data_IF_466285712223
#
_entry.id   IF_466285712223
#
_cell.length_a   1.000
_cell.length_b   1.000
_cell.length_c   1.000
_cell.angle_alpha   90.00
_cell.angle_beta   90.00
_cell.angle_gamma   90.00
#
_symmetry.space_group_name_H-M   'P 1'
#
loop_
_entity.id
_entity.type
_entity.pdbx_description
1 polymer ?
#
# COMPACT_ATOMS: atom_id res chain seq x y z
N UNK A 1 13.60 8.85 -15.33
CA UNK A 1 13.96 8.07 -16.61
C UNK A 1 13.21 8.20 -17.39
N UNK A 2 11.95 7.50 -17.59
CA UNK A 2 11.23 7.68 -18.36
C UNK A 2 9.69 7.91 -18.26
N UNK A 3 9.83 9.09 -17.61
CA UNK A 3 8.81 10.47 -17.28
C UNK A 3 7.87 10.66 -18.27
N UNK A 4 6.50 10.57 -18.09
CA UNK A 4 5.69 10.96 -19.47
C UNK A 4 6.22 10.26 -20.42
N UNK A 5 6.67 8.86 -20.67
CA UNK A 5 6.47 8.39 -21.33
C UNK A 5 5.15 7.71 -21.87
N UNK A 6 4.29 7.78 -22.76
CA UNK A 6 3.07 7.98 -22.36
C UNK A 6 3.02 6.23 -23.57
N UNK A 7 3.76 6.31 -24.64
CA UNK A 7 3.97 5.82 -25.79
C UNK A 7 4.19 4.24 -25.47
N UNK A 8 5.22 3.75 -23.99
CA UNK A 8 5.74 3.05 -23.92
C UNK A 8 4.61 1.69 -23.07
N UNK A 9 5.13 0.66 -23.90
CA UNK A 9 3.58 -0.28 -23.67
C UNK A 9 4.44 -1.81 -22.69
N UNK A 10 5.43 -1.86 -23.06
CA UNK A 10 6.87 -2.73 -22.24
C UNK A 10 8.36 -2.10 -21.65
N UNK A 11 8.69 -2.64 -20.69
CA UNK A 11 9.82 -2.07 -19.97
C UNK A 11 10.55 -3.72 -20.30
N UNK A 12 12.11 -3.66 -20.73
CA UNK A 12 12.93 -5.29 -20.50
C UNK A 12 13.37 -5.50 -19.20
N UNK A 13 13.62 -6.54 -18.93
CA UNK A 13 13.87 -7.38 -18.49
C UNK A 13 15.02 -6.56 -17.14
N UNK A 14 15.83 -6.26 -18.40
CA UNK A 14 17.55 -6.20 -17.84
C UNK A 14 18.10 -4.67 -17.78
N UNK A 15 16.55 -3.53 -18.08
CA UNK A 15 16.70 -2.37 -18.39
C UNK A 15 17.75 -2.07 -17.14
N UNK A 16 17.75 -2.25 -15.59
CA UNK A 16 18.54 -1.92 -14.91
C UNK A 16 19.54 -3.08 -14.07
N UNK A 17 19.66 -3.91 -14.90
CA UNK A 17 20.53 -4.49 -14.50
C UNK A 17 21.89 -4.15 -14.06
N UNK A 18 22.85 -3.29 -15.17
CA UNK A 18 23.99 -2.92 -14.81
C UNK A 18 23.67 -1.48 -13.68
N UNK A 19 22.78 -0.99 -13.28
CA UNK A 19 22.79 0.20 -12.60
C UNK A 19 22.76 -0.18 -11.33
N UNK A 20 23.68 -0.67 -10.51
CA UNK A 20 23.56 -1.56 -8.97
C UNK A 20 23.41 -0.35 -7.92
N UNK A 21 24.28 0.25 -8.27
CA UNK A 21 23.93 1.55 -7.15
C UNK A 21 23.25 2.61 -7.30
N UNK A 22 21.91 2.65 -7.99
CA UNK A 22 20.94 3.08 -7.84
C UNK A 22 20.00 3.17 -6.76
N UNK A 23 20.07 4.29 -5.87
CA UNK A 23 19.02 4.78 -4.75
C UNK A 23 17.93 5.01 -4.66
N UNK A 24 17.13 5.62 -6.06
CA UNK A 24 16.28 6.22 -6.23
C UNK A 24 15.72 6.10 -7.30
N UNK A 25 14.24 5.39 -7.15
CA UNK A 25 13.87 5.09 -8.56
C UNK A 25 12.58 5.97 -8.76
N UNK A 26 12.57 7.38 -8.07
CA UNK A 26 11.11 8.47 -8.06
C UNK A 26 10.92 8.41 -9.55
N UNK A 27 9.44 8.84 -9.61
CA UNK A 27 9.22 9.09 -11.02
C UNK A 27 9.48 8.71 -12.33
N UNK A 28 10.25 7.62 -11.85
CA UNK A 28 10.84 6.59 -12.92
C UNK A 28 10.19 6.05 -14.33
N UNK A 29 8.58 5.71 -14.19
CA UNK A 29 7.96 5.81 -15.15
C UNK A 29 6.47 6.09 -14.73
N UNK A 30 6.86 7.44 -14.14
CA UNK A 30 5.51 8.31 -13.67
C UNK A 30 4.63 9.03 -15.02
N UNK A 31 3.74 8.66 -15.13
CA UNK A 31 2.72 8.69 -16.54
C UNK A 31 2.75 7.91 -17.95
N UNK A 32 2.98 6.81 -17.16
CA UNK A 32 3.62 5.73 -18.48
C UNK A 32 2.31 4.92 -18.87
N UNK A 33 1.26 6.01 -19.17
CA UNK A 33 0.15 5.70 -19.16
C UNK A 33 -0.69 4.18 -20.25
N UNK A 34 0.24 3.98 -21.24
CA UNK A 34 0.76 2.74 -21.69
C UNK A 34 0.97 1.67 -21.42
N UNK A 35 1.46 1.78 -20.15
CA UNK A 35 2.56 0.78 -19.68
C UNK A 35 1.35 0.12 -19.40
N UNK A 36 1.24 -1.54 -19.74
CA UNK A 36 0.49 -2.63 -19.24
C UNK A 36 1.11 -3.63 -18.42
N UNK A 37 2.32 -4.20 -18.28
CA UNK A 37 2.84 -5.13 -17.76
C UNK A 37 4.47 -4.63 -16.93
N UNK A 38 4.90 -5.24 -15.78
CA UNK A 38 6.01 -4.43 -15.39
C UNK A 38 6.91 -6.16 -14.78
N UNK A 39 8.15 -5.80 -15.88
CA UNK A 39 8.45 -7.44 -15.66
C UNK A 39 8.65 -7.47 -14.50
N UNK A 40 9.36 -9.52 -13.89
CA UNK A 40 9.62 -9.79 -12.90
C UNK A 40 10.71 -9.45 -12.78
N UNK A 41 11.53 -9.08 -11.36
CA UNK A 41 12.92 -8.76 -11.10
C UNK A 41 13.41 -7.72 -11.54
N UNK A 42 12.66 -6.40 -12.08
CA UNK A 42 13.23 -5.28 -12.86
C UNK A 42 14.06 -4.80 -11.30
N UNK A 43 14.22 -4.54 -10.23
CA UNK A 43 14.97 -4.14 -9.34
C UNK A 43 15.36 -4.78 -8.58
N UNK A 44 15.17 -5.86 -9.45
CA UNK A 44 16.39 -7.19 -8.63
C UNK A 44 18.16 -6.65 -8.32
N UNK A 45 19.00 -5.80 -9.14
CA UNK A 45 20.08 -5.58 -8.87
C UNK A 45 20.53 -4.62 -8.39
N UNK A 46 18.77 -3.78 -8.19
CA UNK A 46 19.48 -2.44 -6.94
C UNK A 46 18.59 -2.49 -6.00
N UNK A 47 19.45 -3.40 -5.24
CA UNK A 47 19.60 -3.80 -3.52
C UNK A 47 19.59 -2.33 -2.88
N UNK A 48 20.26 -1.49 -2.90
CA UNK A 48 20.20 -0.22 -2.78
C UNK A 48 19.53 0.91 -2.61
N UNK A 49 18.39 0.26 -3.56
CA UNK A 49 17.51 1.40 -3.62
C UNK A 49 16.14 1.46 -2.63
N UNK A 50 16.25 3.04 -1.95
CA UNK A 50 15.48 3.52 -0.87
C UNK A 50 14.42 4.14 -0.87
N UNK A 51 14.22 4.54 -2.53
CA UNK A 51 12.97 5.29 -2.54
C UNK A 51 12.29 4.60 -3.79
N UNK A 52 10.74 4.54 -3.72
CA UNK A 52 10.09 4.51 -5.32
C UNK A 52 8.84 5.23 -5.31
N UNK A 53 9.39 6.25 -4.28
CA UNK A 53 8.30 7.15 -5.05
C UNK A 53 7.78 7.60 -5.84
N UNK A 54 6.32 7.65 -6.46
CA UNK A 54 5.83 7.79 -7.92
C UNK A 54 6.12 7.09 -8.86
N UNK A 55 7.05 5.98 -8.38
CA UNK A 55 7.01 5.22 -9.54
C UNK A 55 6.68 4.70 -10.63
N UNK A 56 5.56 4.35 -10.65
CA UNK A 56 4.87 4.18 -11.48
C UNK A 56 3.12 4.67 -11.19
N UNK A 57 3.21 5.91 -10.72
CA UNK A 57 2.29 6.87 -10.50
C UNK A 57 1.69 6.91 -11.90
N UNK A 58 0.26 7.42 -12.05
CA UNK A 58 -0.57 7.31 -13.51
C UNK A 58 -0.50 6.54 -14.43
N UNK A 59 0.23 4.94 -14.13
CA UNK A 59 0.68 3.98 -15.23
C UNK A 59 -1.21 3.43 -15.42
N UNK A 60 -2.03 4.16 -16.22
CA UNK A 60 -3.03 3.79 -16.48
C UNK A 60 -3.91 2.72 -16.70
N UNK A 61 -2.66 1.91 -17.61
CA UNK A 61 -2.95 0.83 -18.29
C UNK A 61 -1.95 -0.38 -17.54
N UNK A 62 -1.18 -0.71 -16.86
CA UNK A 62 -1.13 -1.47 -15.83
C UNK A 62 -2.35 -2.51 -15.25
N UNK A 63 -1.96 -3.53 -15.64
CA UNK A 63 -3.13 -4.45 -15.24
C UNK A 63 -2.74 -5.62 -14.05
N UNK A 64 -1.25 -5.93 -14.13
CA UNK A 64 -0.48 -6.34 -12.81
C UNK A 64 0.31 -6.30 -12.11
N UNK A 65 0.85 -6.25 -10.93
CA UNK A 65 2.01 -5.96 -10.40
C UNK A 65 3.16 -7.37 -10.52
N UNK A 66 3.88 -7.55 -10.78
CA UNK A 66 5.22 -9.07 -10.25
C UNK A 66 5.25 -9.36 -8.97
N UNK A 67 4.99 -10.18 -8.16
CA UNK A 67 4.92 -10.35 -7.06
C UNK A 67 6.25 -9.82 -6.20
N UNK A 68 7.51 -10.50 -7.10
CA UNK A 68 8.92 -10.55 -7.08
C UNK A 68 9.39 -9.26 -7.19
N UNK A 69 8.41 -7.93 -7.28
CA UNK A 69 9.01 -6.51 -8.13
C UNK A 69 10.04 -5.59 -7.06
N UNK A 70 9.73 -6.10 -5.57
CA UNK A 70 10.72 -5.31 -4.91
C UNK A 70 11.39 -5.77 -3.55
N UNK A 71 11.13 -7.88 -4.00
CA UNK A 71 12.27 -8.49 -3.12
C UNK A 71 13.15 -8.45 -2.69
N UNK A 72 14.01 -7.53 -3.74
CA UNK A 72 15.38 -7.43 -3.47
C UNK A 72 15.93 -6.21 -2.95
N UNK A 73 14.86 -5.36 -2.86
CA UNK A 73 15.09 -3.72 -2.41
C UNK A 73 15.18 -3.64 -0.61
N UNK A 74 15.22 -4.42 0.22
CA UNK A 74 15.43 -4.09 1.37
C UNK A 74 15.71 -3.02 2.07
N UNK A 75 16.50 -2.62 1.35
CA UNK A 75 16.46 -0.84 1.60
C UNK A 75 15.41 0.26 1.90
N UNK A 76 14.97 -0.22 0.86
CA UNK A 76 13.35 0.57 0.20
C UNK A 76 12.97 1.03 1.82
N UNK A 77 12.77 2.23 1.74
CA UNK A 77 11.66 3.15 3.11
C UNK A 77 10.53 3.81 2.45
N UNK A 78 10.66 4.10 1.95
CA UNK A 78 9.63 4.84 0.32
C UNK A 78 8.68 4.52 -0.46
N UNK A 79 8.03 4.39 -0.48
CA UNK A 79 6.78 3.97 -1.52
C UNK A 79 5.30 4.89 -1.57
N UNK A 80 5.96 6.03 -1.10
CA UNK A 80 4.68 7.09 -1.27
C UNK A 80 4.28 7.15 -2.75
N UNK A 81 3.13 6.97 -2.80
CA UNK A 81 2.32 7.55 -4.61
C UNK A 81 2.99 6.25 -5.59
N UNK A 82 3.36 5.25 -5.12
CA UNK A 82 4.25 4.14 -6.21
C UNK A 82 3.74 3.52 -7.18
N UNK A 83 2.19 3.58 -7.01
CA UNK A 83 1.10 2.84 -7.44
C UNK A 83 -0.24 3.67 -8.11
N UNK A 84 0.04 5.51 -7.34
CA UNK A 84 -1.35 6.20 -7.78
C UNK A 84 -2.00 6.42 -8.92
N UNK A 85 -3.07 6.35 -9.31
CA UNK A 85 -3.75 6.12 -10.17
C UNK A 85 -3.66 5.23 -11.18
N UNK A 86 -2.99 3.74 -11.08
CA UNK A 86 -3.34 2.97 -11.33
C UNK A 86 -4.73 2.07 -11.83
N UNK A 87 -5.39 2.76 -12.66
CA UNK A 87 -6.70 2.53 -12.77
C UNK A 87 -7.19 1.36 -13.11
N UNK A 88 -6.46 0.61 -14.32
CA UNK A 88 -6.50 -0.80 -15.04
C UNK A 88 -5.87 -1.88 -13.78
N UNK A 89 -5.02 -1.64 -12.92
CA UNK A 89 -4.69 -2.35 -12.01
C UNK A 89 -6.15 -3.08 -11.30
N UNK A 90 -6.04 -4.48 -11.37
CA UNK A 90 -6.83 -5.17 -10.96
C UNK A 90 -6.65 -6.04 -9.31
N UNK A 91 -5.45 -6.64 -9.14
CA UNK A 91 -5.07 -7.12 -7.64
C UNK A 91 -3.53 -6.42 -6.95
N UNK A 92 -3.54 -6.54 -6.25
CA UNK A 92 -2.09 -6.31 -5.34
C UNK A 92 -1.47 -7.58 -4.88
N UNK A 93 -0.55 -8.44 -5.76
CA UNK A 93 0.00 -9.17 -5.40
C UNK A 93 0.74 -10.29 -3.68
N UNK A 94 0.04 -10.85 -3.14
CA UNK A 94 0.64 -11.23 -1.70
C UNK A 94 2.29 -11.12 -1.79
N UNK A 95 2.37 -10.46 -0.78
CA UNK A 95 4.08 -10.85 -0.65
C UNK A 95 4.95 -9.32 -1.13
N UNK A 96 4.05 -8.81 -1.76
CA UNK A 96 4.55 -7.26 -2.57
C UNK A 96 5.80 -6.89 -1.61
N UNK A 97 5.38 -6.52 -0.55
CA UNK A 97 6.35 -5.30 0.36
C UNK A 97 6.67 -6.56 1.73
N UNK A 98 7.10 -7.85 1.59
CA UNK A 98 7.29 -8.72 2.50
C UNK A 98 8.86 -8.66 2.85
N UNK A 99 9.82 -8.36 1.81
CA UNK A 99 11.11 -7.85 2.60
C UNK A 99 11.24 -6.21 2.58
N UNK A 100 10.41 -5.74 2.57
CA UNK A 100 10.47 -4.37 2.63
C UNK A 100 10.21 -3.82 3.99
N UNK A 101 11.21 -4.29 4.85
CA UNK A 101 10.73 -4.47 6.62
C UNK A 101 11.16 -3.02 6.85
N UNK A 102 12.39 -2.17 6.59
CA UNK A 102 12.78 -0.71 6.34
C UNK A 102 11.28 0.35 5.91
N UNK A 103 10.30 -0.17 5.15
CA UNK A 103 9.38 0.84 4.75
C UNK A 103 8.76 1.46 6.01
N UNK A 104 8.39 2.92 6.02
CA UNK A 104 7.93 3.72 6.86
C UNK A 104 7.07 4.46 6.30
N UNK A 105 6.58 4.40 5.21
CA UNK A 105 5.44 5.14 4.49
C UNK A 105 5.12 4.79 2.87
N UNK A 106 3.62 4.56 3.46
CA UNK A 106 3.01 4.34 2.11
C UNK A 106 1.65 4.94 2.07
N UNK A 107 1.79 5.95 1.69
CA UNK A 107 1.16 7.02 1.65
C UNK A 107 0.75 7.11 0.72
N UNK A 108 -0.82 7.28 -0.41
CA UNK A 108 -1.32 8.05 -1.46
C UNK A 108 -0.73 6.39 -2.29
N UNK A 109 0.02 5.56 -1.84
CA UNK A 109 0.67 4.17 -2.51
C UNK A 109 -0.28 3.33 -3.85
N UNK A 110 -1.26 3.37 -3.61
CA UNK A 110 -2.57 3.26 -4.05
C UNK A 110 -3.86 3.80 -4.55
N UNK A 111 -3.69 5.12 -3.75
CA UNK A 111 -5.03 6.28 -4.15
C UNK A 111 -5.04 5.85 -5.90
N UNK A 112 -6.54 6.11 -5.66
CA UNK A 112 -7.09 6.34 -7.09
C UNK A 112 -7.13 5.22 -8.16
N UNK A 113 -7.17 3.98 -7.53
CA UNK A 113 -6.67 2.72 -7.89
C UNK A 113 -7.92 1.62 -7.90
N UNK A 114 -8.98 2.61 -9.13
CA UNK A 114 -10.34 2.25 -9.00
C UNK A 114 -10.25 1.12 -9.45
N UNK A 115 -9.47 0.26 -10.13
CA UNK A 115 -9.96 -1.28 -11.20
C UNK A 115 -9.71 -2.32 -9.63
N UNK A 116 -8.91 -1.74 -9.00
CA UNK A 116 -8.31 -2.91 -7.94
C UNK A 116 -9.72 -3.67 -7.26
N UNK A 117 -10.12 -4.82 -6.63
CA UNK A 117 -10.97 -5.34 -6.27
C UNK A 117 -11.02 -6.16 -4.94
N UNK A 118 -9.50 -6.71 -4.67
CA UNK A 118 -9.20 -7.27 -3.23
C UNK A 118 -7.82 -6.75 -2.95
N UNK A 119 -7.75 -6.89 -1.58
CA UNK A 119 -6.51 -6.56 -0.98
C UNK A 119 -5.93 -7.85 -0.21
N UNK A 120 -4.66 -8.86 -0.72
CA UNK A 120 -4.01 -9.57 -0.47
C UNK A 120 -4.00 -9.46 1.52
N UNK A 121 -4.41 -10.57 2.05
CA UNK A 121 -3.73 -10.84 3.36
C UNK A 121 -3.06 -10.36 3.38
N UNK A 122 -2.36 -9.89 5.05
CA UNK A 122 -0.76 -9.63 5.46
C UNK A 122 0.26 -8.59 4.23
N UNK A 123 -0.89 -8.10 4.01
CA UNK A 123 -0.13 -6.87 2.49
C UNK A 123 1.06 -6.02 3.44
N UNK A 124 0.77 -5.49 4.39
CA UNK A 124 1.59 -5.02 5.49
C UNK A 124 2.17 -5.60 6.46
N UNK A 125 2.00 -6.61 6.95
CA UNK A 125 2.08 -7.91 8.63
C UNK A 125 3.64 -7.39 8.86
N UNK A 126 4.41 -7.77 7.54
CA UNK A 126 6.02 -7.53 7.65
C UNK A 126 6.93 -5.95 7.90
N UNK A 127 6.11 -4.81 7.72
CA UNK A 127 6.19 -3.67 7.65
C UNK A 127 6.16 -3.08 8.77
N UNK A 128 6.99 -3.50 9.95
CA UNK A 128 6.80 -3.33 11.28
C UNK A 128 7.30 -1.53 11.84
N UNK A 129 7.86 -1.08 10.80
CA UNK A 129 8.76 0.56 10.77
C UNK A 129 7.65 1.40 9.70
N UNK A 130 6.73 1.28 8.88
CA UNK A 130 5.55 1.35 8.76
C UNK A 130 4.52 2.39 9.47
N UNK A 131 4.83 3.82 9.34
CA UNK A 131 3.67 4.68 10.01
C UNK A 131 3.14 5.72 9.16
N UNK A 132 2.82 5.55 8.19
CA UNK A 132 2.23 6.83 7.47
C UNK A 132 1.64 5.63 6.31
N UNK A 133 0.22 5.69 6.49
CA UNK A 133 -0.56 5.25 5.17
C UNK A 133 -1.90 6.19 5.25
N UNK A 134 -1.62 7.71 4.77
CA UNK A 134 -2.25 8.55 4.85
C UNK A 134 -2.66 8.27 3.54
N UNK A 135 -4.31 8.11 3.09
CA UNK A 135 -4.58 8.40 1.30
C UNK A 135 -4.24 7.00 1.13
N UNK A 136 -3.51 6.23 1.55
CA UNK A 136 -3.15 4.93 0.64
C UNK A 136 -4.08 3.93 0.12
N UNK A 137 -5.24 4.17 0.25
CA UNK A 137 -6.35 3.60 -0.99
C UNK A 137 -7.53 3.95 -1.03
N UNK A 138 -7.62 5.68 -0.99
CA UNK A 138 -8.38 6.67 -1.26
C UNK A 138 -9.16 6.08 -2.70
N UNK A 139 -10.25 6.42 -2.27
CA UNK A 139 -11.16 6.29 -4.05
C UNK A 139 -10.90 4.66 -4.89
N UNK A 140 -10.40 3.65 -4.02
CA UNK A 140 -10.49 2.50 -4.37
C UNK A 140 -11.78 1.53 -4.59
N UNK A 141 -12.64 2.71 -5.30
CA UNK A 141 -14.17 2.25 -5.18
C UNK A 141 -14.52 1.23 -5.40
N UNK A 142 -14.00 -0.08 -5.77
CA UNK A 142 -14.77 -1.43 -6.45
C UNK A 142 -13.67 -2.22 -5.15
N UNK A 143 -12.38 -2.12 -4.39
CA UNK A 143 -11.92 -2.80 -3.77
C UNK A 143 -12.52 -3.29 -2.69
N UNK A 144 -12.85 -4.44 -2.50
CA UNK A 144 -13.00 -5.82 -0.84
C UNK A 144 -12.40 -4.67 0.59
N UNK A 145 -12.66 -4.93 1.37
CA UNK A 145 -11.55 -4.95 2.34
C UNK A 145 -11.39 -6.23 2.91
N UNK A 146 -10.36 -6.25 3.21
CA UNK A 146 -9.15 -7.31 4.34
C UNK A 146 -9.51 -7.09 5.75
N UNK A 147 -9.56 -7.83 6.65
CA UNK A 147 -9.54 -7.50 8.13
C UNK A 147 -7.93 -7.43 8.40
N UNK A 148 -7.21 -8.79 7.58
CA UNK A 148 -5.97 -8.58 8.50
C UNK A 148 -4.84 -7.98 7.33
N UNK A 149 -4.84 -7.16 6.61
CA UNK A 149 -3.95 -6.07 5.65
C UNK A 149 -2.98 -5.74 6.47
N UNK A 150 -3.00 -5.79 7.75
CA UNK A 150 -1.93 -5.37 8.73
C UNK A 150 -1.27 -6.21 9.33
N UNK A 151 -1.86 -7.20 9.34
CA UNK A 151 -0.98 -8.24 10.34
C UNK A 151 -1.18 -9.61 9.83
N UNK A 152 0.01 -10.38 10.27
CA UNK A 152 0.13 -11.80 10.26
C UNK A 152 -1.27 -12.16 10.54
N UNK A 153 -2.55 -13.49 9.82
CA UNK A 153 -3.09 -14.13 10.44
C UNK A 153 -3.26 -15.14 11.37
N UNK A 154 -1.77 -15.49 11.19
CA UNK A 154 -0.82 -16.86 12.02
C UNK A 154 -0.59 -15.79 13.48
N UNK A 155 -0.63 -15.13 13.32
CA UNK A 155 0.28 -14.10 14.65
C UNK A 155 -0.73 -14.81 15.98
N UNK A 156 -0.01 -14.44 17.14
CA UNK A 156 -0.86 -13.95 18.38
C UNK A 156 -1.64 -13.34 18.20
N UNK A 157 -2.61 -13.12 18.84
CA UNK A 157 -3.72 -12.11 18.67
C UNK A 157 -3.29 -10.99 19.75
N UNK A 158 -2.53 -10.88 20.96
CA UNK A 158 -1.42 -10.04 21.65
C UNK A 158 -0.82 -9.34 20.37
N UNK A 159 0.14 -10.28 19.89
CA UNK A 159 0.91 -9.19 18.80
C UNK A 159 0.09 -8.33 17.59
N UNK A 160 -0.94 -8.71 17.35
CA UNK A 160 -1.75 -8.48 16.00
C UNK A 160 -1.97 -6.88 17.20
N UNK A 161 -2.87 -7.26 18.13
CA UNK A 161 -3.10 -5.32 18.88
C UNK A 161 -2.12 -4.94 19.16
N UNK A 162 -1.07 -5.21 19.03
CA UNK A 162 0.27 -4.29 19.71
C UNK A 162 0.85 -4.09 18.13
N UNK A 163 0.72 -4.34 17.48
CA UNK A 163 1.03 -4.21 15.92
C UNK A 163 1.70 -2.56 15.70
N UNK A 164 0.79 -1.95 16.07
CA UNK A 164 1.27 -0.02 15.98
C UNK A 164 1.66 0.92 17.53
N UNK A 165 1.48 -0.08 18.73
CA UNK A 165 1.93 0.53 19.61
C UNK A 165 3.72 0.94 19.70
N UNK A 166 3.01 2.48 20.70
CA UNK A 166 3.80 3.46 20.62
C UNK A 166 4.30 4.10 19.46
N UNK A 167 3.16 3.71 18.27
CA UNK A 167 4.20 4.20 17.13
C UNK A 167 2.96 6.10 16.60
N UNK A 168 3.58 6.77 15.98
CA UNK A 168 2.88 7.81 15.92
C UNK A 168 2.42 7.37 14.21
N UNK A 169 1.16 7.26 14.04
CA UNK A 169 0.83 6.84 13.06
C UNK A 169 -0.47 7.52 12.45
N UNK A 170 -0.15 7.71 10.97
CA UNK A 170 -1.04 8.49 10.07
C UNK A 170 -2.00 7.58 9.27
N UNK A 171 -3.43 7.26 9.58
CA UNK A 171 -4.31 6.70 9.02
C UNK A 171 -5.57 7.82 8.02
N UNK A 172 -4.71 9.10 7.97
CA UNK A 172 -6.04 10.10 7.60
C UNK A 172 -6.53 9.67 6.05
N UNK A 173 -7.38 9.25 5.40
CA UNK A 173 -8.20 9.11 4.28
C UNK A 173 -7.89 8.19 4.05
N UNK A 174 -7.12 7.16 4.60
CA UNK A 174 -6.64 5.59 4.33
C UNK A 174 -7.16 4.85 3.29
N UNK A 175 -8.80 4.75 3.84
CA UNK A 175 -9.39 4.03 3.15
C UNK A 175 -10.93 4.85 2.79
N UNK A 176 -10.69 6.12 2.51
CA UNK A 176 -11.60 7.10 2.00
C UNK A 176 -12.19 6.82 0.63
N UNK A 177 -13.92 6.65 0.79
CA UNK A 177 -14.51 6.06 -0.29
C UNK A 177 -14.00 4.46 -0.97
N UNK A 178 -13.39 3.97 -0.20
CA UNK A 178 -13.01 2.62 -0.63
C UNK A 178 -14.78 2.06 -0.80
N UNK A 179 -14.86 0.88 -1.62
CA UNK A 179 -16.23 -0.37 -1.78
C UNK A 179 -17.66 0.25 -1.93
N UNK A 180 -17.76 1.40 -2.69
CA UNK A 180 -19.11 2.29 -2.92
C UNK A 180 -20.07 1.35 -3.57
N UNK A 181 -19.76 0.00 -4.01
CA UNK A 181 -20.47 -0.58 -4.95
C UNK A 181 -20.96 -2.19 -4.37
N UNK A 182 -21.71 -1.83 -2.79
CA UNK A 182 -21.82 -3.25 -1.82
C UNK A 182 -21.16 -4.56 -2.25
N UNK A 183 -20.04 -4.43 -2.54
CA UNK A 183 -18.84 -5.46 -2.09
C UNK A 183 -18.78 -5.50 -0.54
N UNK A 184 -19.79 -6.51 0.26
CA UNK A 184 -19.37 -6.66 1.35
C UNK A 184 -18.08 -7.22 1.73
N UNK A 185 -17.60 -6.58 2.72
CA UNK A 185 -15.95 -6.82 2.82
C UNK A 185 -16.08 -6.57 5.01
N UNK A 186 -14.94 -6.98 5.38
CA UNK A 186 -14.39 -6.24 6.74
C UNK A 186 -13.52 -5.63 6.47
N UNK A 187 -13.59 -4.37 7.30
CA UNK A 187 -12.49 -3.77 6.64
C UNK A 187 -11.36 -3.93 8.44
N UNK A 188 -10.33 -3.27 8.29
CA UNK A 188 -9.35 -3.66 9.46
C UNK A 188 -9.87 -2.97 10.21
N UNK A 189 -10.04 -3.57 11.96
CA UNK A 189 -10.15 -3.40 13.22
C UNK A 189 -9.46 -2.33 13.68
N UNK A 190 -8.72 -1.00 12.85
CA UNK A 190 -7.99 -0.10 13.36
C UNK A 190 -8.09 0.15 14.74
N UNK A 191 -9.18 0.41 15.53
CA UNK A 191 -9.91 0.96 16.59
C UNK A 191 -9.60 -0.26 17.47
N UNK A 192 -9.19 -1.50 17.77
CA UNK A 192 -8.69 -2.23 18.49
C UNK A 192 -7.14 -2.65 18.60
N UNK A 193 -6.42 -2.22 17.66
CA UNK A 193 -5.26 -1.89 18.45
C UNK A 193 -4.77 -0.99 19.17
N UNK A 194 -3.74 -1.66 20.52
CA UNK A 194 -2.96 -0.43 21.06
C UNK A 194 -2.22 0.45 20.70
N UNK A 195 -2.43 1.62 21.04
CA UNK A 195 -1.85 2.82 21.12
C UNK A 195 -0.51 3.14 21.48
N UNK A 196 -0.96 2.52 23.05
CA UNK A 196 0.49 2.94 23.48
C UNK A 196 0.06 4.63 24.22
N UNK A 197 1.63 5.21 23.99
CA UNK A 197 2.04 6.60 23.79
C UNK A 197 2.19 6.88 22.63
N UNK A 198 1.79 6.69 21.43
CA UNK A 198 1.39 7.40 20.24
C UNK A 198 0.42 7.92 19.58
N UNK A 199 0.66 8.99 19.27
CA UNK A 199 -0.21 9.91 18.24
C UNK A 199 -0.80 9.05 17.05
N UNK A 200 -1.98 9.23 17.16
CA UNK A 200 -2.80 8.23 15.73
C UNK A 200 -3.57 10.31 15.30
N UNK A 201 -3.18 10.19 13.75
CA UNK A 201 -4.44 10.41 13.01
C UNK A 201 -5.21 10.12 11.79
N UNK A 202 -6.45 9.72 12.62
CA UNK A 202 -7.23 9.26 11.97
C UNK A 202 -8.62 9.41 10.78
N UNK A 203 -8.26 11.08 10.71
CA UNK A 203 -9.98 11.79 10.41
C UNK A 203 -9.83 11.20 8.76
N UNK A 204 -11.31 10.89 8.85
CA UNK A 204 -12.23 10.64 7.50
C UNK A 204 -11.49 9.12 6.96
N UNK A 205 -11.00 8.42 7.68
CA UNK A 205 -10.14 6.73 7.19
C UNK A 205 -11.34 5.95 6.67
N UNK A 206 -12.52 5.90 7.23
CA UNK A 206 -12.99 5.07 6.47
C UNK A 206 -15.03 5.52 6.03
N UNK A 207 -14.68 6.91 5.47
CA UNK A 207 -15.72 8.35 5.11
C UNK A 207 -16.24 7.72 3.80
N UNK A 208 -17.36 7.81 3.71
CA UNK A 208 -18.26 6.85 2.35
C UNK A 208 -17.48 5.98 1.73
N UNK A 209 -17.13 4.70 3.28
CA UNK A 209 -17.45 3.47 2.41
C UNK A 209 -18.49 2.61 2.96
N UNK A 210 -18.58 1.26 2.55
CA UNK A 210 -19.83 0.17 2.78
C UNK A 210 -18.95 -0.35 3.27
N UNK A 211 -19.48 -1.21 3.87
CA UNK A 211 -18.56 -2.26 5.12
C UNK A 211 -19.53 -3.49 5.65
N UNK A 212 -19.26 -4.15 6.23
CA UNK A 212 -20.15 -5.30 7.36
C UNK A 212 -19.54 -4.65 8.31
N UNK A 213 -18.76 -4.21 9.09
CA UNK A 213 -18.55 -3.85 10.60
C UNK A 213 -18.64 -2.60 10.59
N UNK A 214 -19.49 -1.81 9.96
CA UNK A 214 -19.95 -0.14 10.16
C UNK A 214 -20.01 0.64 11.26
N UNK A 215 -20.78 -0.48 12.29
CA UNK A 215 -21.33 -0.53 13.30
C UNK A 215 -20.67 -0.39 14.43
N UNK A 216 -18.68 -0.63 14.79
CA UNK A 216 -17.92 -0.62 14.91
C UNK A 216 -17.17 1.07 15.25
N UNK A 217 -17.52 1.65 14.05
CA UNK A 217 -16.42 3.13 13.97
C UNK A 217 -17.11 3.67 14.26
N UNK A 218 -17.33 4.05 15.10
CA UNK A 218 -18.44 5.18 15.83
C UNK A 218 -17.75 6.56 16.30
N UNK A 219 -16.36 6.64 16.80
CA UNK A 219 -15.48 7.63 17.15
C UNK A 219 -14.00 7.22 16.67
N UNK A 220 -13.41 8.08 15.79
CA UNK A 220 -12.54 8.32 15.32
C UNK A 220 -11.20 8.51 16.59
N UNK A 221 -11.34 9.29 17.58
CA UNK A 221 -11.22 9.81 18.84
C UNK A 221 -10.41 9.09 19.93
N UNK A 222 -11.25 7.63 19.50
CA UNK A 222 -10.86 6.72 20.69
C UNK A 222 -10.14 5.60 20.29
N UNK A 223 -9.92 5.23 18.68
CA UNK A 223 -9.17 4.54 18.17
C UNK A 223 -7.29 4.43 18.38
N UNK A 224 -6.93 2.77 18.81
CA UNK A 224 -5.93 2.90 19.63
C UNK A 224 -6.14 2.58 21.40
N UNK A 225 -7.02 3.23 21.81
CA UNK A 225 -7.62 2.85 23.45
C UNK A 225 -7.99 1.18 23.31
N UNK A 226 -7.24 0.34 24.30
CA UNK A 226 -7.77 -0.70 24.23
C UNK A 226 -9.59 -0.75 24.84
N UNK A 227 -10.61 -1.38 24.16
CA UNK A 227 -11.75 -1.92 24.71
C UNK A 227 -11.84 -2.89 25.94
N UNK A 228 -11.21 -2.74 26.98
CA UNK A 228 -11.22 -3.60 28.55
C UNK A 228 -13.02 -3.87 28.28
#
# INVERSE_FOLDING_TARGET
CFYGCTALTTISTDLFANNTVIKSFNYCFYDCTALQTIPEGLFANNAEATSFNYCFANCNGLTAIPGNLFEKNKAATDFRNCFQSCRALKAIPGGLFTNNTAATNFSYCFYGCTGLRTIPEGLFAKNAEAINFNSCFYGCTYMMFNPNIFVDPAAAEQDKLNRFIDKDMDFRNCFYQVNLHNNSGTAPALWSYAKGSGNWTTANCFKGCIMSNSEDIKDYSTWGTPKF
#
